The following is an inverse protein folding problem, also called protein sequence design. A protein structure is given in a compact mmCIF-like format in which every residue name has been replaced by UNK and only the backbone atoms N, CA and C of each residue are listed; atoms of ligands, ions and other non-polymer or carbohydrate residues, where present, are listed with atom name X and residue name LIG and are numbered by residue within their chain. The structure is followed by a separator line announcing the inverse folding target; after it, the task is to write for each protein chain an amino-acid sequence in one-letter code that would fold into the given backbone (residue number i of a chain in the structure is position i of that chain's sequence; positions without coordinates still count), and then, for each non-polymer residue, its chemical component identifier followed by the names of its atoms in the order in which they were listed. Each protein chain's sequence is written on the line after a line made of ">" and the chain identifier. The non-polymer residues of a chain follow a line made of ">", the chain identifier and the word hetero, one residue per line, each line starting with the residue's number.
data_IF_205637669746
#
_entry.id   IF_205637669746
#
_cell.length_a   1.000
_cell.length_b   1.000
_cell.length_c   1.000
_cell.angle_alpha   90.00
_cell.angle_beta   90.00
_cell.angle_gamma   90.00
#
_symmetry.space_group_name_H-M   'P 1'
#
loop_
_entity.id
_entity.type
_entity.pdbx_description
1 polymer ?
#
# COMPACT_ATOMS: atom_id res chain seq x y z
N UNK A 1 -28.10 -1.51 -15.84
CA UNK A 1 -28.12 -2.08 -14.67
C UNK A 1 -27.91 -0.70 -13.69
N UNK A 2 -29.49 -0.30 -13.23
CA UNK A 2 -29.60 0.65 -12.23
C UNK A 2 -29.46 0.25 -11.17
N UNK A 3 -27.75 -0.03 -10.57
CA UNK A 3 -27.92 -0.33 -8.88
C UNK A 3 -28.06 0.78 -7.72
N UNK A 4 -29.34 0.49 -7.17
CA UNK A 4 -29.74 1.76 -5.91
C UNK A 4 -28.09 2.17 -5.63
N UNK A 5 -28.30 3.32 -4.77
CA UNK A 5 -27.61 3.92 -3.99
C UNK A 5 -26.90 2.88 -2.61
N UNK A 6 -26.58 2.60 -2.76
CA UNK A 6 -25.68 1.87 -0.93
C UNK A 6 -25.75 2.86 -0.52
N UNK A 7 -26.32 2.59 0.70
CA UNK A 7 -26.16 3.96 1.78
C UNK A 7 -24.86 3.87 2.50
N UNK A 8 -24.48 5.20 2.61
CA UNK A 8 -22.97 5.71 3.32
C UNK A 8 -22.73 4.91 4.86
N UNK A 9 -23.79 4.51 5.57
CA UNK A 9 -23.67 3.90 6.78
C UNK A 9 -23.51 2.38 6.33
N UNK A 10 -24.26 1.63 5.50
CA UNK A 10 -24.25 0.22 5.13
C UNK A 10 -22.68 -0.06 4.64
N UNK A 11 -21.92 1.12 3.73
CA UNK A 11 -20.71 0.81 3.10
C UNK A 11 -19.64 1.07 4.35
N UNK A 12 -19.46 2.33 5.47
CA UNK A 12 -18.75 1.94 6.64
C UNK A 12 -18.46 0.53 7.34
N UNK A 13 -20.03 0.66 7.38
CA UNK A 13 -20.26 -1.01 8.27
C UNK A 13 -19.76 -1.90 7.66
N UNK A 14 -20.19 -2.64 6.72
CA UNK A 14 -19.40 -3.28 5.93
C UNK A 14 -18.08 -3.18 5.40
N UNK A 15 -16.99 -2.31 5.48
CA UNK A 15 -15.98 -1.87 5.14
C UNK A 15 -14.80 -2.60 6.04
N UNK A 16 -15.88 -1.72 7.47
CA UNK A 16 -14.59 -2.02 9.25
C UNK A 16 -14.92 -3.19 9.68
N UNK A 17 -16.35 -3.42 9.33
CA UNK A 17 -16.41 -5.24 10.05
C UNK A 17 -16.62 -6.56 8.78
N UNK A 18 -15.70 -6.62 7.61
CA UNK A 18 -15.33 -6.96 6.52
C UNK A 18 -13.76 -7.44 6.91
N UNK A 19 -13.16 -6.31 8.15
CA UNK A 19 -11.72 -7.04 8.80
C UNK A 19 -11.78 -8.31 9.49
N UNK A 20 -13.17 -8.03 10.40
CA UNK A 20 -13.21 -9.38 11.23
C UNK A 20 -13.20 -10.48 10.42
N UNK A 21 -13.94 -10.48 9.01
CA UNK A 21 -14.32 -11.64 8.75
C UNK A 21 -13.65 -12.02 7.64
N UNK A 22 -12.70 -11.09 7.46
CA UNK A 22 -11.59 -11.16 6.74
C UNK A 22 -10.42 -11.94 7.43
N UNK A 23 -10.12 -11.71 8.68
CA UNK A 23 -8.95 -12.37 9.91
C UNK A 23 -10.42 -13.78 10.28
N UNK A 24 -11.08 -13.72 10.20
CA UNK A 24 -11.90 -15.08 10.63
C UNK A 24 -11.66 -15.92 9.20
N UNK A 25 -11.70 -15.84 7.90
CA UNK A 25 -12.20 -16.31 6.97
C UNK A 25 -10.66 -16.91 6.30
N UNK A 26 -9.71 -16.03 7.31
CA UNK A 26 -8.14 -16.13 6.89
C UNK A 26 -7.87 -17.10 7.51
N UNK A 27 -7.87 -17.75 9.07
CA UNK A 27 -7.73 -18.74 10.14
C UNK A 27 -8.08 -19.54 9.81
N UNK A 28 -9.45 -19.65 9.43
CA UNK A 28 -10.42 -20.83 8.97
C UNK A 28 -10.41 -21.52 7.46
N UNK A 29 -9.63 -20.63 6.61
CA UNK A 29 -9.20 -21.82 5.09
C UNK A 29 -7.54 -21.73 5.65
N UNK A 30 -6.76 -21.60 6.19
CA UNK A 30 -5.27 -21.67 6.29
C UNK A 30 -4.29 -20.51 5.70
N UNK A 31 -5.00 -19.69 4.89
CA UNK A 31 -4.26 -18.45 4.76
C UNK A 31 -3.47 -17.70 5.10
N UNK A 32 -3.33 -17.85 6.49
CA UNK A 32 -2.44 -17.01 7.18
C UNK A 32 -0.75 -17.33 7.09
N UNK A 33 -0.27 -18.33 6.03
CA UNK A 33 0.89 -18.57 5.91
C UNK A 33 1.75 -17.92 4.47
N UNK A 34 0.19 -17.30 3.65
CA UNK A 34 0.67 -16.03 2.79
C UNK A 34 0.66 -14.89 3.38
N UNK A 35 0.22 -14.55 4.29
CA UNK A 35 0.45 -13.22 5.75
C UNK A 35 1.59 -13.38 5.93
N UNK A 36 2.34 -14.62 5.97
CA UNK A 36 3.56 -14.22 6.28
C UNK A 36 5.28 -14.61 5.69
N UNK A 37 4.64 -14.24 4.19
CA UNK A 37 5.11 -14.04 3.32
C UNK A 37 6.01 -12.23 3.37
N UNK A 38 5.23 -11.44 3.48
CA UNK A 38 5.96 -10.34 4.27
C UNK A 38 7.04 -10.30 5.04
N UNK A 39 7.02 -10.85 6.27
CA UNK A 39 8.27 -11.12 7.02
C UNK A 39 9.36 -11.85 6.78
N UNK A 40 9.25 -12.32 5.79
CA UNK A 40 10.61 -13.32 5.01
C UNK A 40 11.11 -12.38 3.89
N UNK A 41 10.12 -11.41 2.87
CA UNK A 41 10.98 -10.57 2.62
C UNK A 41 11.34 -9.21 3.01
N UNK A 42 10.62 -8.81 4.34
CA UNK A 42 11.34 -7.95 5.31
C UNK A 42 12.84 -8.40 6.32
N UNK A 43 12.61 -9.63 6.30
CA UNK A 43 14.29 -10.02 6.79
C UNK A 43 15.13 -10.07 5.65
N UNK A 44 14.95 -10.52 4.59
CA UNK A 44 15.69 -10.33 3.75
C UNK A 44 15.84 -8.77 3.05
N UNK A 45 15.06 -7.90 2.88
CA UNK A 45 15.21 -6.61 2.99
C UNK A 45 16.66 -6.26 4.14
N UNK A 46 16.00 -6.34 5.13
CA UNK A 46 16.99 -5.68 6.63
C UNK A 46 18.19 -6.58 6.36
N UNK A 47 18.54 -7.87 5.86
CA UNK A 47 19.76 -8.31 5.65
C UNK A 47 20.74 -7.67 4.55
N UNK A 48 19.99 -7.13 3.46
CA UNK A 48 20.42 -6.75 2.38
C UNK A 48 20.85 -5.38 3.10
N UNK A 49 19.90 -4.52 3.60
CA UNK A 49 20.66 -3.45 4.49
C UNK A 49 21.61 -3.25 5.21
N UNK A 50 21.78 -4.20 6.03
CA UNK A 50 22.84 -4.53 6.88
C UNK A 50 24.47 -4.91 6.07
N UNK A 51 24.43 -5.79 4.99
CA UNK A 51 25.36 -5.97 4.39
C UNK A 51 25.75 -4.72 3.49
N UNK A 52 24.56 -3.68 3.13
CA UNK A 52 25.18 -3.20 1.98
C UNK A 52 25.79 -1.52 3.27
N UNK A 53 24.96 -1.37 4.53
CA UNK A 53 25.42 -0.38 5.15
C UNK A 53 26.69 -0.25 5.85
N UNK A 54 26.93 -1.76 5.96
CA UNK A 54 28.67 -2.12 6.21
C UNK A 54 29.61 -2.02 5.12
N UNK A 55 29.82 -1.54 4.23
CA UNK A 55 30.32 -1.58 2.78
C UNK A 55 30.30 0.11 2.55
N UNK A 56 29.21 0.74 2.91
CA UNK A 56 28.74 1.94 2.29
C UNK A 56 30.03 2.85 3.62
N UNK A 57 29.61 2.32 5.12
CA UNK A 57 30.11 2.78 6.15
C UNK A 57 32.08 2.88 5.95
N UNK A 58 32.64 1.81 5.95
CA UNK A 58 33.76 1.44 5.07
C UNK A 58 34.48 1.88 4.32
N UNK A 59 33.46 2.04 3.00
CA UNK A 59 33.83 3.43 2.24
C UNK A 59 33.77 4.70 2.11
N UNK A 60 33.10 5.28 3.33
CA UNK A 60 33.10 6.63 4.23
C UNK A 60 34.67 6.89 4.87
N UNK A 61 34.54 5.86 5.61
CA UNK A 61 35.56 5.97 6.53
C UNK A 61 36.90 5.99 6.02
N UNK A 62 37.20 5.07 4.55
CA UNK A 62 38.38 5.45 3.96
C UNK A 62 38.41 6.43 3.52
N UNK A 63 37.16 7.63 2.73
CA UNK A 63 37.29 8.62 2.38
C UNK A 63 37.57 9.79 3.25
N UNK A 64 37.16 9.21 4.76
CA UNK A 64 37.71 10.73 5.62
C UNK A 64 39.04 10.35 6.22
N UNK A 65 39.33 9.10 6.15
CA UNK A 65 40.84 8.61 6.92
C UNK A 65 41.62 9.89 6.17
N UNK A 66 41.38 9.11 4.37
CA UNK A 66 42.80 10.05 3.30
C UNK A 66 42.66 11.17 3.14
N UNK A 67 41.50 11.61 3.62
CA UNK A 67 41.15 13.20 3.61
C UNK A 67 41.48 14.32 4.70
N UNK A 68 41.58 13.68 5.81
CA UNK A 68 42.07 14.18 7.25
C UNK A 68 44.13 14.60 7.56
N UNK A 69 44.70 14.31 6.77
CA UNK A 69 46.11 14.33 7.47
C UNK A 69 46.47 15.55 6.98
N UNK A 70 45.92 16.50 6.39
CA UNK A 70 46.37 17.64 6.89
C UNK A 70 45.25 18.95 6.48
N UNK A 71 43.92 19.23 7.10
CA UNK A 71 42.78 19.96 6.89
C UNK A 71 42.45 20.73 7.83
N UNK A 72 42.01 21.86 7.79
CA UNK A 72 41.68 22.97 8.05
C UNK A 72 40.40 22.62 9.37
N UNK A 73 40.10 22.77 10.22
CA UNK A 73 39.75 22.40 11.74
C UNK A 73 38.16 22.36 10.69
N UNK A 74 37.53 23.64 9.89
CA UNK A 74 36.33 23.49 9.66
C UNK A 74 35.68 22.53 8.43
N UNK A 75 36.90 22.21 7.76
CA UNK A 75 36.25 21.19 6.78
C UNK A 75 36.35 19.60 7.82
N UNK A 76 37.58 19.61 9.14
CA UNK A 76 37.28 18.08 9.74
C UNK A 76 35.48 17.88 9.92
N UNK A 77 35.06 19.18 11.03
CA UNK A 77 33.72 18.94 11.40
C UNK A 77 32.64 19.09 10.30
N UNK A 78 32.91 19.34 9.04
CA UNK A 78 32.19 18.64 7.77
C UNK A 78 31.65 17.63 7.68
N UNK A 79 33.56 16.43 7.53
CA UNK A 79 33.62 15.38 7.84
C UNK A 79 32.53 14.82 9.35
N UNK A 80 32.87 14.97 9.65
CA UNK A 80 31.71 14.40 11.16
C UNK A 80 30.67 14.80 11.25
N UNK A 81 30.12 15.39 10.68
CA UNK A 81 29.03 15.85 10.80
C UNK A 81 28.28 15.01 9.08
N UNK A 82 28.97 14.75 8.24
CA UNK A 82 28.46 13.84 6.94
C UNK A 82 28.73 12.22 7.78
N UNK A 83 29.47 11.73 8.34
CA UNK A 83 29.55 10.86 9.20
C UNK A 83 28.40 10.13 9.81
N UNK A 84 27.98 11.36 11.09
CA UNK A 84 26.26 11.45 11.91
C UNK A 84 25.23 11.13 10.70
N UNK A 85 25.28 12.39 9.65
CA UNK A 85 24.02 12.35 8.85
C UNK A 85 23.94 11.56 7.88
N UNK A 86 24.74 10.91 6.96
CA UNK A 86 24.88 9.50 6.11
C UNK A 86 24.26 8.70 6.98
N UNK A 87 24.59 7.86 7.57
CA UNK A 87 23.77 6.91 8.14
C UNK A 87 22.01 6.96 8.53
N UNK A 88 21.59 8.18 8.69
CA UNK A 88 20.85 8.95 9.26
C UNK A 88 19.65 8.61 7.92
N UNK A 89 20.24 9.34 7.14
CA UNK A 89 20.10 9.33 5.75
C UNK A 89 19.60 8.51 4.68
N UNK A 90 20.67 7.21 5.07
CA UNK A 90 20.74 6.26 4.42
C UNK A 90 19.51 5.01 4.75
N UNK A 91 19.46 5.37 6.72
CA UNK A 91 18.12 4.63 7.25
C UNK A 91 17.14 4.75 7.01
N UNK A 92 17.29 6.49 6.81
CA UNK A 92 15.53 6.71 6.12
C UNK A 92 14.84 5.97 4.79
N UNK A 93 16.18 6.17 3.99
CA UNK A 93 15.78 5.98 2.86
C UNK A 93 15.83 3.88 2.24
N UNK A 94 16.53 3.21 3.49
CA UNK A 94 16.06 2.39 4.29
C UNK A 94 14.76 1.77 4.25
N UNK A 95 14.02 2.42 4.72
CA UNK A 95 12.95 2.63 5.26
C UNK A 95 11.80 2.33 4.16
N UNK A 96 12.01 3.57 3.65
CA UNK A 96 11.34 4.39 2.48
C UNK A 96 10.78 2.95 1.16
N UNK A 97 12.42 2.96 0.91
CA UNK A 97 12.58 1.82 -0.70
C UNK A 97 12.06 0.24 -0.01
N UNK A 98 12.55 0.08 1.36
CA UNK A 98 12.89 -1.27 1.71
C UNK A 98 11.43 -1.46 1.89
N UNK A 99 10.82 -0.88 2.64
CA UNK A 99 9.34 -1.30 2.79
C UNK A 99 8.24 -1.12 1.12
N UNK A 100 8.74 -0.18 0.43
CA UNK A 100 8.26 0.29 -0.70
C UNK A 100 7.74 -1.32 -1.65
N UNK A 101 9.30 -1.59 -1.60
CA UNK A 101 9.84 -3.44 -2.44
C UNK A 101 8.92 -4.23 -2.14
N UNK A 102 9.07 -4.15 -0.62
CA UNK A 102 8.24 -5.22 -0.36
C UNK A 102 6.33 -5.45 -0.58
N UNK A 103 5.77 -3.97 -0.40
CA UNK A 103 4.60 -4.31 -1.13
C UNK A 103 4.50 -4.11 -2.46
N UNK A 104 5.76 -3.90 -3.26
CA UNK A 104 5.26 -4.49 -4.63
C UNK A 104 5.12 -5.59 -5.02
N UNK A 105 6.31 -6.59 -4.48
CA UNK A 105 6.33 -8.12 -4.39
C UNK A 105 5.68 -8.82 -4.05
N UNK A 106 4.60 -8.19 -3.14
CA UNK A 106 3.28 -8.95 -2.37
C UNK A 106 2.19 -8.63 -3.54
N UNK A 107 2.29 -7.71 -4.37
CA UNK A 107 1.09 -7.24 -5.53
C UNK A 107 0.95 -8.59 -6.03
N UNK A 108 1.38 -9.60 -6.18
CA UNK A 108 0.95 -11.05 -6.77
C UNK A 108 0.58 -11.73 -5.70
N UNK A 109 0.92 -12.11 -4.52
CA UNK A 109 0.06 -12.47 -3.34
C UNK A 109 -1.40 -11.55 -2.91
N UNK A 110 -1.78 -10.70 -3.09
CA UNK A 110 -2.79 -9.95 -2.77
C UNK A 110 -3.55 -10.68 -4.22
N UNK A 111 -3.27 -10.26 -5.24
CA UNK A 111 -4.04 -10.99 -6.51
C UNK A 111 -4.62 -12.64 -5.92
N UNK A 112 -3.53 -13.63 -5.63
CA UNK A 112 -3.97 -14.84 -4.98
C UNK A 112 -4.64 -14.35 -4.06
N UNK A 113 -4.80 -14.42 -3.33
CA UNK A 113 -5.63 -13.97 -1.75
C UNK A 113 -6.73 -13.54 -2.14
N UNK A 114 -7.21 -12.40 -3.37
CA UNK A 114 -8.40 -12.36 -3.46
C UNK A 114 -9.18 -13.27 -3.96
N UNK A 115 -8.33 -13.92 -5.36
CA UNK A 115 -8.44 -15.00 -6.23
C UNK A 115 -9.21 -16.20 -4.98
N UNK A 116 -8.60 -16.38 -4.11
CA UNK A 116 -9.13 -17.69 -3.32
C UNK A 116 -10.34 -16.84 -2.19
N UNK A 117 -10.40 -16.00 -1.97
CA UNK A 117 -11.14 -15.78 -1.40
C UNK A 117 -12.39 -15.86 -1.69
N UNK A 118 -12.73 -14.89 -3.09
CA UNK A 118 -13.71 -15.19 -4.05
C UNK A 118 -14.15 -16.91 -4.50
N UNK A 119 -13.09 -17.56 -4.28
CA UNK A 119 -13.68 -19.63 -5.00
C UNK A 119 -14.43 -19.63 -3.80
N UNK A 120 -13.40 -19.44 -2.39
CA UNK A 120 -13.55 -19.81 -1.07
C UNK A 120 -15.71 -19.56 -0.59
N UNK A 121 -15.55 -18.79 -1.09
CA UNK A 121 -17.61 -18.38 -1.74
C UNK A 121 -18.57 -18.17 -2.09
N UNK A 122 -17.61 -18.69 -3.11
CA UNK A 122 -18.46 -18.78 -4.83
C UNK A 122 -18.73 -19.82 -5.49
N UNK A 123 -17.64 -20.71 -4.71
CA UNK A 123 -17.24 -22.07 -5.22
C UNK A 123 -16.76 -22.33 -6.95
N UNK A 124 -16.78 -20.84 -7.45
CA UNK A 124 -16.17 -20.48 -9.09
C UNK A 124 -14.45 -21.06 -8.87
N UNK A 125 -14.43 -21.85 -9.90
CA UNK A 125 -13.02 -21.57 -10.63
C UNK A 125 -12.50 -20.59 -11.04
N UNK A 126 -11.55 -19.98 -11.90
CA UNK A 126 -10.95 -19.25 -12.51
C UNK A 126 -10.03 -19.85 -13.42
N UNK A 127 -10.00 -20.04 -14.66
CA UNK A 127 -8.96 -20.99 -15.39
C UNK A 127 -8.29 -19.67 -15.63
N UNK A 128 -6.68 -20.15 -15.57
CA UNK A 128 -5.43 -19.55 -15.80
C UNK A 128 -5.20 -19.60 -16.94
N UNK A 129 -5.11 -17.93 -17.90
CA UNK A 129 -4.85 -18.00 -19.23
C UNK A 129 -3.94 -16.96 -19.31
N UNK A 130 -2.19 -17.54 -19.55
CA UNK A 130 -1.24 -16.41 -19.72
C UNK A 130 -1.30 -15.25 -20.58
N UNK A 131 -1.89 -15.81 -21.76
CA UNK A 131 -1.71 -14.63 -22.84
C UNK A 131 -3.04 -13.26 -22.49
N UNK A 132 -3.55 -13.52 -21.75
CA UNK A 132 -4.68 -12.77 -20.68
C UNK A 132 -4.37 -12.11 -20.23
N UNK A 133 -3.70 -12.86 -18.78
CA UNK A 133 -2.73 -12.48 -17.71
C UNK A 133 -1.92 -11.45 -17.77
N UNK A 134 -1.04 -11.06 -19.06
CA UNK A 134 -0.12 -10.34 -19.36
C UNK A 134 -0.98 -9.13 -19.63
N UNK A 135 -1.87 -9.14 -20.44
CA UNK A 135 -2.39 -7.82 -21.15
C UNK A 135 -3.41 -7.22 -19.83
N UNK A 136 -3.79 -8.24 -18.67
CA UNK A 136 -4.41 -7.48 -17.13
C UNK A 136 -3.49 -6.82 -16.44
N UNK A 137 -2.13 -7.23 -16.62
CA UNK A 137 -1.03 -7.33 -15.99
C UNK A 137 -0.43 -5.46 -16.65
N UNK A 138 -0.70 -5.22 -17.91
CA UNK A 138 -0.43 -4.06 -18.27
C UNK A 138 -1.36 -3.00 -18.02
N UNK A 139 -2.54 -3.37 -18.30
CA UNK A 139 -3.79 -2.50 -17.92
C UNK A 139 -3.42 -2.09 -16.19
N UNK A 140 -3.51 -3.23 -15.30
CA UNK A 140 -2.88 -3.41 -13.70
C UNK A 140 -2.43 -1.35 -13.52
N UNK A 141 -0.86 -1.92 -14.59
CA UNK A 141 0.01 -1.10 -14.18
C UNK A 141 -1.01 0.59 -14.91
N UNK A 142 -0.93 0.84 -15.63
CA UNK A 142 -2.11 1.68 -16.29
C UNK A 142 -3.09 2.46 -15.64
N UNK A 143 -4.07 1.90 -14.56
CA UNK A 143 -4.69 2.30 -13.53
C UNK A 143 -4.00 2.52 -12.43
N UNK A 144 -3.07 1.99 -12.13
CA UNK A 144 -2.32 2.09 -10.82
C UNK A 144 -1.30 3.28 -11.36
N UNK A 145 -0.54 3.65 -11.94
CA UNK A 145 0.04 4.91 -12.10
C UNK A 145 -0.56 6.22 -12.52
N UNK A 146 -1.96 5.80 -13.37
CA UNK A 146 -2.85 7.23 -12.94
C UNK A 146 -2.97 7.79 -11.57
N UNK A 147 -3.88 6.29 -10.53
CA UNK A 147 -4.38 6.68 -9.58
C UNK A 147 -3.21 7.34 -8.69
N UNK A 148 -2.11 6.67 -8.84
CA UNK A 148 -0.65 7.36 -8.11
C UNK A 148 -0.54 8.90 -8.46
N UNK A 149 -0.92 9.16 -10.07
CA UNK A 149 -0.16 10.34 -10.63
C UNK A 149 -1.69 11.49 -9.88
N UNK A 150 -3.07 11.43 -9.63
CA UNK A 150 -4.07 11.82 -9.74
C UNK A 150 -3.95 11.46 -7.50
N UNK A 151 -3.35 11.22 -6.83
CA UNK A 151 -3.49 11.24 -5.19
C UNK A 151 -1.54 11.84 -5.22
N UNK A 152 -1.01 11.90 -6.39
CA UNK A 152 0.23 13.06 -6.03
C UNK A 152 -0.26 14.38 -6.22
N UNK A 153 -1.30 14.88 -7.53
CA UNK A 153 -1.56 15.74 -7.65
C UNK A 153 -2.50 16.42 -6.54
N UNK A 154 -3.67 15.74 -6.08
CA UNK A 154 -4.26 16.03 -4.84
C UNK A 154 -3.26 16.20 -3.43
N UNK A 155 -2.72 15.40 -3.58
CA UNK A 155 -1.36 15.61 -1.91
C UNK A 155 -0.98 16.73 -2.38
N UNK A 156 -0.10 17.24 -3.29
CA UNK A 156 0.53 18.49 -3.62
C UNK A 156 -0.95 20.07 -3.28
N UNK A 157 -1.87 19.45 -3.53
CA UNK A 157 -2.98 20.82 -3.37
C UNK A 157 -3.29 21.01 -2.18
N UNK A 158 -3.55 19.72 -1.13
CA UNK A 158 -3.89 19.63 0.10
C UNK A 158 -2.43 20.31 0.64
N UNK A 159 -1.22 20.22 0.56
CA UNK A 159 -0.25 20.86 0.90
C UNK A 159 -0.53 22.13 0.65
N UNK A 160 -0.54 23.43 -0.10
CA UNK A 160 -1.21 24.62 -0.59
C UNK A 160 -1.67 25.02 0.98
N UNK A 161 -2.27 23.88 1.46
CA UNK A 161 -3.28 24.38 2.80
C UNK A 161 -2.13 24.84 4.19
N UNK A 162 -1.59 24.48 3.92
CA UNK A 162 -0.05 24.63 4.87
C UNK A 162 0.44 26.39 5.22
N UNK A 163 -0.20 27.18 3.95
CA UNK A 163 -0.16 28.95 4.00
C UNK A 163 -0.89 29.49 4.94
N UNK A 164 -2.01 28.40 5.69
CA UNK A 164 -2.73 28.80 6.84
C UNK A 164 -2.11 28.31 8.06
N UNK A 165 -1.38 28.79 9.07
CA UNK A 165 -0.80 28.47 10.36
C UNK A 165 -2.33 27.53 11.13
N UNK A 166 -2.02 26.50 11.74
CA UNK A 166 -2.26 25.36 12.48
C UNK A 166 -3.59 24.94 11.52
N UNK A 167 -4.67 25.84 11.18
CA UNK A 167 -6.27 25.35 10.80
C UNK A 167 -5.31 24.51 9.67
N UNK A 168 -5.07 25.20 8.61
CA UNK A 168 -4.29 24.97 7.33
C UNK A 168 -3.79 23.19 7.68
N UNK A 169 -2.68 23.20 8.39
CA UNK A 169 -2.17 22.17 8.64
C UNK A 169 -2.68 21.15 8.60
N UNK A 170 -3.53 21.26 10.03
CA UNK A 170 -4.67 20.15 10.37
C UNK A 170 -5.43 19.92 8.91
N UNK A 171 -6.33 20.69 8.80
CA UNK A 171 -6.89 20.14 7.20
C UNK A 171 -6.22 19.25 6.08
N UNK A 172 -4.60 19.82 6.15
CA UNK A 172 -4.03 19.16 4.92
C UNK A 172 -3.94 17.80 5.37
N UNK A 173 -3.55 17.68 6.33
CA UNK A 173 -3.29 15.95 7.52
C UNK A 173 -4.76 15.27 7.38
N UNK A 174 -5.66 15.70 7.52
CA UNK A 174 -6.77 14.85 7.58
C UNK A 174 -7.00 14.86 6.22
N UNK A 175 -6.93 15.83 5.20
CA UNK A 175 -7.39 15.21 3.56
C UNK A 175 -6.10 14.53 2.97
N UNK A 176 -5.24 14.68 3.10
CA UNK A 176 -3.93 13.55 2.93
C UNK A 176 -4.54 12.06 3.58
N UNK A 177 -4.85 12.25 4.67
CA UNK A 177 -5.18 10.86 5.28
C UNK A 177 -6.36 10.12 4.17
N UNK A 178 -7.15 11.07 4.19
CA UNK A 178 -8.34 10.53 2.99
C UNK A 178 -8.28 10.14 2.09
N UNK A 179 -7.45 10.81 1.01
CA UNK A 179 -6.71 10.91 0.00
C UNK A 179 -6.37 9.41 -0.36
N UNK A 180 -5.10 9.30 0.61
CA UNK A 180 -3.85 8.04 0.80
C UNK A 180 -5.36 6.92 1.11
N UNK A 181 -6.33 6.96 1.57
CA UNK A 181 -7.06 5.95 2.41
C UNK A 181 -8.20 5.40 1.11
N UNK A 182 -8.76 6.50 0.59
CA UNK A 182 -9.44 5.93 -1.05
C UNK A 182 -8.77 5.35 -2.14
N UNK A 183 -7.02 5.75 -2.02
CA UNK A 183 -6.24 5.21 -3.38
C UNK A 183 -5.94 4.07 -3.23
N UNK A 184 -5.76 3.91 -1.90
CA UNK A 184 -4.92 2.51 -1.43
C UNK A 184 -6.47 1.60 -1.65
N UNK A 185 -7.61 2.22 -0.86
CA UNK A 185 -8.71 0.88 -0.70
C UNK A 185 -9.53 0.33 -2.03
N UNK A 186 -8.68 1.84 -3.26
CA UNK A 186 -9.62 1.40 -4.36
C UNK A 186 -8.17 0.13 -5.12
N UNK A 187 -7.32 0.52 -4.97
CA UNK A 187 -5.94 -0.96 -5.33
C UNK A 187 -6.57 -2.10 -5.01
N UNK A 188 -6.99 -2.31 -3.34
CA UNK A 188 -7.31 -3.53 -2.97
C UNK A 188 -8.42 -4.10 -3.56
N UNK A 189 -9.57 -2.80 -3.76
CA UNK A 189 -10.57 -3.60 -4.78
C UNK A 189 -10.80 -3.90 -5.85
N UNK A 190 -9.36 -3.16 -6.66
CA UNK A 190 -8.99 -3.31 -8.16
C UNK A 190 -8.68 -5.09 -8.55
N UNK A 191 -8.14 -5.78 -7.42
CA UNK A 191 -7.92 -6.94 -7.66
C UNK A 191 -9.15 -7.71 -8.02
N UNK A 192 -10.27 -7.58 -7.53
CA UNK A 192 -11.38 -8.05 -7.72
C UNK A 192 -11.94 -7.63 -8.75
N UNK A 193 -11.65 -6.37 -8.86
CA UNK A 193 -12.45 -5.83 -10.24
C UNK A 193 -11.51 -6.57 -11.59
N UNK A 194 -10.35 -6.31 -11.58
CA UNK A 194 -9.77 -7.31 -12.64
C UNK A 194 -9.99 -8.43 -12.73
N UNK A 195 -10.55 -9.15 -11.85
CA UNK A 195 -11.54 -10.90 -12.13
C UNK A 195 -12.25 -10.59 -12.53
N UNK A 196 -13.17 -9.57 -12.25
CA UNK A 196 -14.39 -9.40 -13.01
C UNK A 196 -14.14 -8.68 -14.44
N UNK A 197 -13.25 -8.45 -15.00
CA UNK A 197 -12.89 -8.17 -16.10
C UNK A 197 -13.81 -6.52 -16.46
N UNK A 198 -14.15 -6.04 -15.66
CA UNK A 198 -14.28 -4.79 -15.24
C UNK A 198 -13.34 -3.73 -16.57
N UNK A 199 -13.83 -2.92 -17.30
CA UNK A 199 -13.04 -1.88 -17.94
C UNK A 199 -12.50 -1.05 -16.93
N UNK A 200 -11.32 -0.53 -17.13
CA UNK A 200 -11.03 0.72 -15.97
C UNK A 200 -11.68 2.14 -15.79
N UNK A 201 -12.66 2.02 -16.83
CA UNK A 201 -14.05 3.51 -16.54
C UNK A 201 -15.13 2.44 -15.60
N UNK A 202 -15.53 1.42 -15.37
CA UNK A 202 -16.33 0.75 -14.97
C UNK A 202 -15.74 0.71 -13.85
N UNK A 203 -14.43 -0.15 -13.07
CA UNK A 203 -13.59 -0.23 -12.20
C UNK A 203 -14.10 1.38 -11.46
N UNK A 204 -13.37 2.12 -12.25
CA UNK A 204 -13.68 3.56 -11.00
C UNK A 204 -15.08 3.80 -10.94
N UNK A 205 -15.87 3.90 -12.07
CA UNK A 205 -17.44 4.32 -11.82
C UNK A 205 -17.94 3.69 -10.34
N UNK A 206 -17.55 1.91 -10.45
CA UNK A 206 -17.95 1.03 -9.43
C UNK A 206 -17.11 1.12 -8.15
N UNK A 207 -15.89 1.86 -8.47
CA UNK A 207 -15.30 2.23 -7.17
C UNK A 207 -15.86 3.32 -6.49
N UNK A 208 -16.29 4.30 -6.90
CA UNK A 208 -16.97 5.86 -7.02
C UNK A 208 -18.33 5.35 -6.00
N UNK A 209 -18.91 3.83 -6.78
CA UNK A 209 -20.35 4.00 -6.09
C UNK A 209 -20.12 3.34 -4.55
N UNK A 210 -18.97 2.42 -4.36
CA UNK A 210 -18.36 1.98 -3.09
C UNK A 210 -17.56 2.61 -2.47
N UNK A 211 -17.21 3.76 -2.36
CA UNK A 211 -16.06 4.78 -2.01
C UNK A 211 -15.81 5.38 -1.12
N UNK A 212 -16.97 4.22 0.22
CA UNK A 212 -16.51 4.42 1.83
C UNK A 212 -16.44 3.21 2.34
N UNK A 213 -16.70 2.09 1.28
CA UNK A 213 -16.01 0.60 1.58
C UNK A 213 -14.21 1.01 1.01
N UNK A 214 -14.53 1.82 -0.27
CA UNK A 214 -12.60 1.99 -0.43
C UNK A 214 -11.76 2.79 0.77
N UNK A 215 -12.51 3.72 1.15
CA UNK A 215 -11.94 4.64 1.92
C UNK A 215 -11.97 3.25 3.36
N UNK A 216 -12.88 3.11 3.70
CA UNK A 216 -12.54 2.34 5.25
C UNK A 216 -11.47 0.89 5.11
N UNK A 217 -11.64 0.42 3.85
CA UNK A 217 -10.47 -1.09 3.79
C UNK A 217 -8.72 -0.04 3.68
N UNK A 218 -8.76 1.34 2.55
CA UNK A 218 -7.86 1.89 3.12
C UNK A 218 -7.17 2.94 3.95
N UNK A 219 -7.92 3.05 5.11
CA UNK A 219 -8.02 3.61 6.03
C UNK A 219 -7.22 2.63 7.16
N UNK A 220 -7.57 1.34 7.45
CA UNK A 220 -6.52 1.11 8.32
C UNK A 220 -5.33 0.46 7.54
N UNK A 221 -5.02 0.47 6.41
CA UNK A 221 -4.15 0.06 5.43
C UNK A 221 -2.78 1.25 5.90
N UNK A 222 -3.50 2.31 5.36
CA UNK A 222 -3.00 3.84 5.32
C UNK A 222 -2.15 4.39 7.08
N UNK A 223 -2.98 3.66 7.73
CA UNK A 223 -2.48 4.05 9.54
C UNK A 223 -1.17 3.66 9.94
N UNK A 224 -0.35 2.55 9.85
CA UNK A 224 0.60 1.93 9.79
C UNK A 224 1.34 2.84 9.12
N UNK A 225 1.47 3.48 7.80
CA UNK A 225 2.48 4.18 7.11
C UNK A 225 2.67 5.03 7.69
N UNK A 226 2.29 6.04 8.39
CA UNK A 226 2.50 7.01 8.92
C UNK A 226 3.62 6.83 10.46
N UNK A 227 3.92 5.43 10.91
CA UNK A 227 4.55 5.04 11.62
C UNK A 227 6.33 4.83 10.99
N UNK A 228 7.72 5.29 11.81
CA UNK A 228 8.39 5.34 11.11
C UNK A 228 8.76 3.47 10.37
N UNK A 229 8.52 2.38 10.99
CA UNK A 229 8.64 1.24 10.33
C UNK A 229 7.15 1.11 10.07
N UNK A 230 6.42 1.94 9.42
CA UNK A 230 5.07 1.71 8.77
C UNK A 230 4.54 0.86 7.84
N UNK A 231 5.60 0.87 7.05
CA UNK A 231 5.81 0.27 5.90
C UNK A 231 6.01 -1.38 5.77
N UNK A 232 6.41 -1.50 6.09
CA UNK A 232 6.89 -3.21 7.07
C UNK A 232 5.84 -3.44 7.46
N UNK A 233 4.97 -3.17 8.52
CA UNK A 233 3.85 -3.18 8.84
C UNK A 233 2.60 -3.55 8.24
N UNK A 234 2.53 -2.33 7.07
CA UNK A 234 1.69 -2.19 6.50
C UNK A 234 1.42 -3.66 5.35
N UNK A 235 2.32 -4.02 4.71
CA UNK A 235 2.54 -5.20 4.24
C UNK A 235 1.19 -6.20 4.21
N UNK A 236 1.75 -6.63 5.82
CA UNK A 236 0.92 -7.45 6.84
C UNK A 236 -0.58 -6.96 6.59
N UNK A 237 -1.06 -6.06 6.74
CA UNK A 237 -2.26 -5.16 6.68
C UNK A 237 -3.03 -5.53 5.28
N UNK A 238 -1.96 -5.11 4.70
CA UNK A 238 -2.38 -5.81 2.63
C UNK A 238 -3.33 -6.65 2.63
N UNK A 239 -2.55 -8.01 3.01
CA UNK A 239 -3.14 -8.97 2.75
C UNK A 239 -4.74 -9.11 3.08
N UNK A 240 -5.05 -8.64 4.18
CA UNK A 240 -5.93 -9.04 5.27
C UNK A 240 -6.88 -7.72 4.27
N UNK A 241 -6.26 -6.57 3.83
CA UNK A 241 -7.46 -5.37 3.32
C UNK A 241 -7.58 -5.41 1.78
N UNK A 242 -7.03 -6.58 1.39
CA UNK A 242 -7.14 -7.52 -0.10
C UNK A 242 -8.73 -8.27 0.40
N UNK A 243 -8.70 -9.09 1.45
CA UNK A 243 -9.39 -10.40 1.77
C UNK A 243 -10.38 -9.52 2.20
N UNK A 244 -10.85 -8.57 2.63
CA UNK A 244 -11.97 -7.28 3.60
C UNK A 244 -12.42 -6.69 1.96
N UNK A 245 -11.65 -6.46 0.96
CA UNK A 245 -12.58 -5.52 -0.29
C UNK A 245 -13.48 -6.19 -0.31
N UNK A 246 -12.55 -7.90 -1.02
CA UNK A 246 -13.24 -8.65 -1.90
C UNK A 246 -14.82 -9.32 -1.42
N UNK A 247 -14.78 -9.38 -0.11
CA UNK A 247 -15.77 -9.92 1.01
C UNK A 247 -16.46 -8.64 0.98
N UNK A 248 -16.32 -7.33 0.52
CA UNK A 248 -17.56 -6.24 1.17
C UNK A 248 -18.05 -5.93 -0.27
N UNK A 249 -17.12 -6.36 -1.83
CA UNK A 249 -17.43 -5.98 -3.44
C UNK A 249 -18.45 -7.46 -3.12
N UNK A 250 -18.21 -8.49 -2.61
CA UNK A 250 -19.08 -9.24 -3.14
C UNK A 250 -20.74 -9.83 -2.52
N UNK A 251 -20.91 -9.13 -0.55
CA UNK A 251 -21.41 -9.09 -0.03
C UNK A 251 -22.54 -7.57 -0.76
N UNK A 252 -22.12 -6.99 -1.32
CA UNK A 252 -22.84 -5.64 -1.76
C UNK A 252 -23.30 -6.14 -2.76
N UNK A 253 -22.63 -6.64 -3.92
CA UNK A 253 -23.10 -6.99 -5.33
C UNK A 253 -24.06 -8.48 -5.24
N UNK A 254 -23.87 -9.33 -4.70
CA UNK A 254 -25.13 -9.92 -4.07
C UNK A 254 -26.46 -9.68 -3.56
N UNK A 255 -26.17 -8.65 -2.97
CA UNK A 255 -27.30 -8.03 -1.96
C UNK A 255 -28.12 -6.78 -3.09
N UNK A 256 -27.37 -6.65 -4.20
CA UNK A 256 -27.79 -6.13 -5.60
C UNK A 256 -29.10 -7.25 -5.64
N UNK A 257 -30.38 -7.41 -5.59
CA UNK A 257 -31.18 -8.23 -6.08
C UNK A 257 -31.69 -7.91 -7.58
N UNK A 258 -31.31 -8.81 -7.95
CA UNK A 258 -31.52 -9.10 -9.76
C UNK A 258 -33.51 -9.09 -9.75
#
# INVERSE_FOLDING_TARGET
>A
MEQENVSIAKQFKTGFAAYIKAIRLIRANKLTRYLLIPAILNIIVVVAFIFSGVGIGDWINGIIERSTENMNGWIHAGMVAIKIILPIVFFALFIFIGGTIVNILMSPIYTFLSEKTETILTGKEFPFDMKQTLKDILRAVVIAVRNTAKQLVLTALCLLLNFIPVAGSVASLVLIFIINAYYFGFGFMDYTYERWRLSPKDSRKETHKLKFVAFATGAVYSLPLYLICGSFIAAFIGGVSTVAATLSQLELSEKSPS
#
